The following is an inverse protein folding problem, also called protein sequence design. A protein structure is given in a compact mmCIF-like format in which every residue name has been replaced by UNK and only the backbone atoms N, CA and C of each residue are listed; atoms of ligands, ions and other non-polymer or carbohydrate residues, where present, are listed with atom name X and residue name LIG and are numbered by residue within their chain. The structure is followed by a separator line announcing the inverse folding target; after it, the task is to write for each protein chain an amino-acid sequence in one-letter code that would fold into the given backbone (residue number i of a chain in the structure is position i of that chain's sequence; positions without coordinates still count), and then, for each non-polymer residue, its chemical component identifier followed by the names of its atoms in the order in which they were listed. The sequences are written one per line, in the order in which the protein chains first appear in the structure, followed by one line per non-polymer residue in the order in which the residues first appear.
data_IF_917256086951
#
_entry.id   IF_917256086951
#
_cell.length_a   1.000
_cell.length_b   1.000
_cell.length_c   1.000
_cell.angle_alpha   90.00
_cell.angle_beta   90.00
_cell.angle_gamma   90.00
#
_symmetry.space_group_name_H-M   'P 1'
#
loop_
_entity.id
_entity.type
_entity.pdbx_description
1 polymer ?
#
# COMPACT_ATOMS: atom_id res chain seq x y z
N UNK A 1 3.41 -20.59 29.05
CA UNK A 1 4.25 -20.56 28.34
C UNK A 1 4.11 -19.77 27.42
N UNK A 2 4.30 -18.38 27.41
CA UNK A 2 4.25 -17.70 26.43
C UNK A 2 5.58 -17.71 25.59
N UNK A 3 5.10 -17.91 24.47
CA UNK A 3 6.42 -18.10 22.90
C UNK A 3 6.41 -16.48 22.99
N UNK A 4 7.73 -15.97 23.14
CA UNK A 4 8.21 -15.13 22.65
C UNK A 4 8.88 -14.46 21.11
N UNK A 5 7.77 -14.46 20.27
CA UNK A 5 8.16 -13.82 18.98
C UNK A 5 9.06 -13.00 19.03
N UNK A 6 10.00 -13.26 17.96
CA UNK A 6 11.60 -12.49 17.69
C UNK A 6 11.01 -11.73 16.71
N UNK A 7 9.99 -12.13 15.99
CA UNK A 7 9.57 -11.29 14.41
C UNK A 7 8.77 -10.42 14.77
N UNK A 8 9.20 -9.24 14.09
CA UNK A 8 8.06 -8.41 13.93
C UNK A 8 8.72 -7.23 12.66
N UNK A 9 7.36 -6.54 12.27
CA UNK A 9 7.45 -5.36 11.11
C UNK A 9 8.01 -4.32 11.31
N UNK A 10 9.82 -4.09 10.10
CA UNK A 10 10.41 -3.39 10.27
C UNK A 10 10.21 -2.82 8.92
N UNK A 11 10.23 -0.97 8.73
CA UNK A 11 10.33 -0.47 8.09
C UNK A 11 11.97 0.03 7.16
N UNK A 12 12.01 -1.06 6.12
CA UNK A 12 13.44 -0.32 5.48
C UNK A 12 13.45 0.33 4.36
N UNK A 13 14.42 0.81 3.69
CA UNK A 13 14.68 1.77 2.91
C UNK A 13 15.50 0.99 1.56
N UNK A 14 14.44 0.97 0.44
CA UNK A 14 14.29 0.21 -0.99
C UNK A 14 14.12 1.20 -2.12
N UNK A 15 15.01 1.21 -2.99
CA UNK A 15 14.74 1.39 -4.87
C UNK A 15 13.47 0.47 -5.36
N UNK A 16 12.23 1.30 -5.46
CA UNK A 16 11.01 0.46 -6.25
C UNK A 16 10.96 1.26 -7.05
N UNK A 17 10.12 0.92 -8.40
CA UNK A 17 9.05 1.37 -10.04
C UNK A 17 7.96 1.97 -9.02
N UNK A 18 7.90 3.31 -9.08
CA UNK A 18 7.13 3.91 -8.34
C UNK A 18 5.42 3.82 -9.13
N UNK A 19 5.42 3.89 -10.70
CA UNK A 19 4.50 3.39 -11.51
C UNK A 19 4.24 1.73 -10.94
N UNK A 20 5.12 1.10 -10.79
CA UNK A 20 4.35 -0.21 -11.06
C UNK A 20 3.93 -0.30 -9.30
N UNK A 21 4.06 0.61 -8.21
CA UNK A 21 3.67 0.18 -6.90
C UNK A 21 2.17 1.25 -7.16
N UNK A 22 1.88 2.04 -8.02
CA UNK A 22 1.22 2.92 -8.48
C UNK A 22 -0.10 2.20 -9.07
N UNK A 23 0.31 1.01 -10.17
CA UNK A 23 -0.77 0.33 -10.71
C UNK A 23 -1.08 -0.99 -9.70
N UNK A 24 -0.35 -0.83 -8.55
CA UNK A 24 -0.95 -2.41 -7.98
C UNK A 24 -1.08 -2.01 -6.63
N UNK A 25 -1.65 -0.52 -6.02
CA UNK A 25 -1.47 0.26 -4.89
C UNK A 25 -3.01 -0.06 -4.20
N UNK A 26 -3.30 -1.14 -3.24
CA UNK A 26 -4.50 -0.50 -2.24
C UNK A 26 -4.32 0.18 -1.53
N UNK A 27 -4.78 1.29 -1.03
CA UNK A 27 -4.88 2.41 0.00
C UNK A 27 -5.80 2.34 1.22
N UNK A 28 -5.99 0.97 2.28
CA UNK A 28 -6.50 1.06 3.16
C UNK A 28 -6.96 2.39 4.10
N UNK A 29 -8.52 2.78 4.05
CA UNK A 29 -9.11 3.62 4.88
C UNK A 29 -9.22 3.25 6.18
N UNK A 30 -10.56 3.53 7.04
CA UNK A 30 -10.55 3.12 7.79
C UNK A 30 -11.80 1.88 7.55
N UNK A 31 -13.02 1.92 6.70
CA UNK A 31 -13.73 0.71 6.84
C UNK A 31 -13.58 0.46 5.22
N UNK A 32 -12.96 1.10 4.16
CA UNK A 32 -12.44 0.11 3.22
C UNK A 32 -11.32 0.75 2.65
N UNK A 33 -11.12 0.32 1.23
CA UNK A 33 -9.81 0.43 0.07
C UNK A 33 -10.25 1.95 -1.08
N UNK A 34 -8.85 2.16 -1.28
CA UNK A 34 -8.62 2.62 -2.81
C UNK A 34 -8.24 2.38 -3.36
N UNK A 35 -8.80 1.61 -4.73
CA UNK A 35 -7.10 1.46 -6.26
C UNK A 35 -6.87 2.33 -6.17
N UNK A 36 -5.34 2.69 -5.79
CA UNK A 36 -4.51 4.16 -6.35
C UNK A 36 -4.51 4.26 -8.10
N UNK A 37 -4.65 3.07 -8.91
CA UNK A 37 -4.53 3.25 -10.18
C UNK A 37 -5.47 4.04 -10.90
N UNK A 38 -7.24 3.45 -10.53
CA UNK A 38 -8.20 3.99 -11.23
C UNK A 38 -9.04 4.60 -10.49
N UNK A 39 -8.87 5.68 -8.75
CA UNK A 39 -9.24 5.64 -8.32
C UNK A 39 -10.44 5.21 -7.30
N UNK A 40 -10.93 3.98 -7.61
CA UNK A 40 -12.45 3.33 -7.23
C UNK A 40 -12.19 3.27 -5.80
N UNK A 41 -12.72 4.33 -5.40
CA UNK A 41 -13.14 3.62 -3.49
C UNK A 41 -14.02 3.16 -3.05
N UNK A 42 -14.38 2.53 -1.38
CA UNK A 42 -15.12 2.12 -1.41
C UNK A 42 -14.69 0.25 -1.56
N UNK A 43 -13.69 -0.17 -1.90
CA UNK A 43 -13.36 -1.83 -2.25
C UNK A 43 -13.58 -2.22 -0.89
N UNK A 44 -13.60 -3.20 -0.89
CA UNK A 44 -14.14 -4.38 0.41
C UNK A 44 -12.75 -4.69 0.85
N UNK A 45 -12.14 -4.85 2.16
CA UNK A 45 -11.46 -5.59 2.77
C UNK A 45 -11.32 -6.94 2.55
N UNK A 46 -10.01 -7.28 2.12
CA UNK A 46 -9.39 -8.74 1.59
C UNK A 46 -10.01 -9.07 0.41
N UNK A 47 -10.24 -8.03 -0.45
CA UNK A 47 -10.14 -7.85 -2.06
C UNK A 47 -8.62 -7.82 -2.57
N UNK A 48 -8.69 -8.91 -3.44
CA UNK A 48 -7.02 -8.86 -4.27
C UNK A 48 -6.82 -8.52 -5.47
N UNK A 49 -7.74 -7.88 -5.84
CA UNK A 49 -7.72 -7.20 -7.39
C UNK A 49 -9.10 -6.11 -7.14
N UNK A 50 -8.36 -4.78 -8.18
CA UNK A 50 -9.83 -4.14 -7.82
C UNK A 50 -10.67 -4.21 -8.47
N UNK A 51 -12.40 -4.27 -8.43
CA UNK A 51 -13.13 -4.79 -8.89
C UNK A 51 -13.95 -3.57 -10.32
N UNK A 52 -13.29 -2.49 -10.01
CA UNK A 52 -12.82 -1.37 -11.84
C UNK A 52 -11.83 -2.19 -12.75
N UNK A 53 -10.92 -1.68 -12.04
CA UNK A 53 -9.68 -2.04 -13.43
C UNK A 53 -9.32 -3.51 -13.68
N UNK A 54 -9.53 -3.89 -12.24
CA UNK A 54 -9.10 -5.32 -12.44
C UNK A 54 -7.24 -5.74 -12.05
N UNK A 55 -7.12 -4.49 -11.70
CA UNK A 55 -5.38 -4.94 -11.94
C UNK A 55 -4.96 -5.77 -10.00
N UNK A 56 -4.35 -6.44 -9.76
CA UNK A 56 -4.67 -7.29 -8.25
C UNK A 56 -3.91 -6.06 -7.92
N UNK A 57 -4.11 -6.31 -6.81
CA UNK A 57 -2.89 -5.51 -5.36
C UNK A 57 -2.14 -6.14 -4.68
N UNK A 58 -0.84 -5.95 -5.81
CA UNK A 58 0.73 -6.27 -4.89
C UNK A 58 1.11 -5.44 -3.85
N UNK A 59 0.35 -3.92 -3.67
CA UNK A 59 1.25 -3.37 -2.47
C UNK A 59 0.34 -2.58 -1.65
N UNK A 60 0.04 -2.60 -0.51
CA UNK A 60 -0.28 -2.17 0.31
C UNK A 60 -0.29 -0.91 1.08
N UNK A 61 -0.71 -0.13 1.23
CA UNK A 61 -0.64 0.90 2.15
C UNK A 61 -1.68 1.68 2.60
N UNK A 62 -1.28 2.56 3.85
CA UNK A 62 -2.70 2.79 5.29
C UNK A 62 -2.17 4.37 4.94
N UNK A 63 -3.76 5.16 4.86
CA UNK A 63 -4.45 6.56 4.71
C UNK A 63 -3.44 6.95 6.04
N UNK A 64 -3.88 6.42 7.31
CA UNK A 64 -3.30 6.67 8.35
C UNK A 64 -1.57 6.27 8.70
N UNK A 65 -1.03 6.50 9.05
CA UNK A 65 0.23 6.00 9.76
C UNK A 65 -0.23 4.94 10.54
N UNK A 66 0.61 3.82 9.71
CA UNK A 66 0.69 1.79 10.67
C UNK A 66 1.66 1.78 11.40
N UNK A 67 1.21 1.06 12.50
CA UNK A 67 2.07 0.26 13.39
C UNK A 67 2.65 -1.29 12.72
N UNK A 68 3.67 -2.15 13.59
CA UNK A 68 3.50 -3.10 13.14
C UNK A 68 2.12 -3.72 13.82
N UNK A 69 1.38 -3.82 14.73
CA UNK A 69 0.40 -4.31 14.92
C UNK A 69 -0.82 -4.59 13.66
N UNK A 70 -0.95 -3.21 12.90
CA UNK A 70 -1.84 -2.86 12.19
C UNK A 70 -1.37 -3.36 10.66
N UNK A 71 -0.05 -3.65 10.38
CA UNK A 71 0.59 -4.34 9.74
C UNK A 71 0.43 -5.69 9.87
N UNK A 72 0.70 -6.44 10.47
CA UNK A 72 0.45 -7.69 11.28
C UNK A 72 -0.65 -8.66 10.86
N UNK A 73 -1.69 -7.22 11.64
CA UNK A 73 -3.50 -7.57 11.27
C UNK A 73 -4.13 -7.90 9.63
N UNK A 74 -3.44 -6.73 8.78
CA UNK A 74 -3.71 -6.78 7.22
C UNK A 74 -3.19 -8.16 6.57
N UNK A 75 -1.60 -8.50 7.11
CA UNK A 75 -1.13 -9.30 6.33
C UNK A 75 -1.39 -10.39 6.15
N UNK A 76 -2.36 -11.23 7.02
CA UNK A 76 -3.21 -12.20 7.51
C UNK A 76 -4.24 -12.43 6.03
N UNK A 77 -4.47 -11.12 5.73
CA UNK A 77 -5.48 -11.19 4.67
C UNK A 77 -5.15 -10.56 3.48
N UNK A 78 -3.74 -10.52 3.35
CA UNK A 78 -3.09 -9.79 1.91
C UNK A 78 -2.08 -10.89 2.27
N UNK A 79 -1.43 -11.76 1.97
CA UNK A 79 -0.19 -12.75 2.52
C UNK A 79 1.11 -12.29 1.37
N UNK A 80 1.02 -12.24 0.49
CA UNK A 80 1.46 -12.23 -1.06
C UNK A 80 1.96 -10.70 -1.29
N UNK A 81 0.98 -9.26 -0.71
CA UNK A 81 0.85 -8.60 -0.76
C UNK A 81 2.43 -7.59 0.08
N UNK A 82 3.23 -6.86 -0.61
CA UNK A 82 4.39 -5.96 0.44
C UNK A 82 3.51 -4.74 0.83
N UNK A 83 4.08 -4.39 2.12
CA UNK A 83 3.65 -3.45 2.70
C UNK A 83 4.53 -2.23 2.85
N UNK A 84 3.84 -1.13 2.15
CA UNK A 84 4.89 0.36 2.16
C UNK A 84 3.93 1.53 3.03
N UNK A 85 5.07 2.04 3.33
CA UNK A 85 4.83 3.45 4.01
C UNK A 85 3.77 4.73 2.68
N UNK A 86 2.77 4.69 2.68
CA UNK A 86 1.95 5.48 2.00
C UNK A 86 2.22 6.75 1.93
N UNK A 87 2.82 7.46 2.96
CA UNK A 87 3.56 8.68 3.20
C UNK A 87 4.88 9.09 2.40
N UNK A 88 5.35 7.86 2.27
CA UNK A 88 6.73 7.89 1.70
C UNK A 88 6.44 7.92 -0.25
N UNK A 89 5.89 7.04 -0.38
CA UNK A 89 5.42 6.61 -1.25
C UNK A 89 4.71 8.13 -2.02
N UNK A 90 3.72 8.81 -1.66
CA UNK A 90 3.26 9.48 -1.80
C UNK A 90 4.21 11.16 -2.27
N UNK A 91 4.83 11.12 -1.31
CA UNK A 91 5.73 11.78 -1.21
C UNK A 91 6.78 11.88 -2.21
N UNK A 92 6.93 10.24 -2.67
CA UNK A 92 8.38 10.14 -3.67
C UNK A 92 7.78 10.43 -5.21
N UNK A 93 6.21 10.06 -5.20
CA UNK A 93 5.82 9.96 -6.70
C UNK A 93 5.18 11.35 -7.06
N UNK A 94 4.63 12.32 -6.30
CA UNK A 94 4.01 13.40 -6.55
C UNK A 94 4.99 14.47 -6.72
N UNK A 95 6.58 14.22 -6.00
CA UNK A 95 7.74 14.90 -6.52
C UNK A 95 8.24 14.69 -8.22
N UNK A 96 7.83 13.32 -8.34
CA UNK A 96 7.93 13.09 -9.83
C UNK A 96 7.11 13.49 -10.57
N UNK A 97 5.63 13.65 -10.08
CA UNK A 97 4.52 13.87 -10.97
C UNK A 97 4.62 15.29 -11.69
N UNK A 98 5.17 16.23 -10.29
CA UNK A 98 5.48 17.78 -10.52
C UNK A 98 6.22 17.98 -11.43
N UNK A 99 7.59 17.29 -11.34
CA UNK A 99 8.58 17.36 -12.56
C UNK A 99 8.42 16.97 -14.06
N UNK A 100 7.40 15.97 -13.89
CA UNK A 100 6.80 15.39 -15.68
C UNK A 100 6.03 16.57 -15.82
N UNK A 101 4.82 17.12 -15.30
CA UNK A 101 4.12 18.50 -15.63
C UNK A 101 4.54 19.69 -15.74
N UNK A 102 6.20 19.83 -15.12
CA UNK A 102 6.85 21.25 -15.59
C UNK A 102 7.52 21.06 -16.53
N UNK A 103 8.07 19.95 -17.38
CA UNK A 103 9.25 19.50 -18.22
C UNK A 103 10.42 19.94 -18.14
N UNK A 104 10.61 19.23 -16.43
CA UNK A 104 12.01 18.84 -16.42
C UNK A 104 12.73 18.12 -15.99
#
# INVERSE_FOLDING_TARGET
MLILEMEDFLRIWMKLDLEEIKNHLLVVGELSGECFSCHKVGIKIGEKKCPQCKKEFKYIGFRRKADAFLVRKFKKLYSEAEFIDFGDFKKAFSKKEVKRILNF
#
